data_IF_323303429616
#
_entry.id   IF_323303429616
#
_cell.length_a   1.000
_cell.length_b   1.000
_cell.length_c   1.000
_cell.angle_alpha   90.00
_cell.angle_beta   90.00
_cell.angle_gamma   90.00
#
_symmetry.space_group_name_H-M   'P 1'
#
loop_
_entity.id
_entity.type
_entity.pdbx_description
1 polymer ?
#
# COMPACT_ATOMS: atom_id res chain seq x y z
N UNK A 1 9.31 27.32 -3.08
CA UNK A 1 7.56 27.21 -1.93
C UNK A 1 6.77 26.35 -2.76
N UNK A 2 6.63 25.10 -1.83
CA UNK A 2 5.60 23.98 -2.38
C UNK A 2 3.87 25.16 -2.66
N UNK A 3 3.59 24.64 -3.70
CA UNK A 3 2.48 25.10 -4.21
C UNK A 3 1.40 24.68 -3.59
N UNK A 4 0.32 24.84 -2.59
CA UNK A 4 -0.72 24.75 -1.89
C UNK A 4 -1.69 23.13 -2.51
N UNK A 5 -0.95 22.24 -3.48
CA UNK A 5 -1.15 21.31 -4.42
C UNK A 5 0.06 20.17 -3.98
N UNK A 6 1.48 20.89 -3.92
CA UNK A 6 2.11 20.04 -3.47
C UNK A 6 1.85 19.77 -1.78
N UNK A 7 1.77 20.55 -0.93
CA UNK A 7 1.57 20.47 0.47
C UNK A 7 0.24 19.63 0.28
N UNK A 8 -1.23 19.83 -0.32
CA UNK A 8 -1.97 18.95 -0.07
C UNK A 8 -2.11 17.27 -0.36
N UNK A 9 -1.29 16.93 -1.60
CA UNK A 9 -0.52 15.76 -1.66
C UNK A 9 0.32 15.08 -0.38
N UNK A 10 1.41 15.58 -0.01
CA UNK A 10 2.32 14.99 0.89
C UNK A 10 1.38 14.65 1.89
N UNK A 11 0.61 15.92 1.99
CA UNK A 11 -0.49 15.96 3.69
C UNK A 11 -1.42 14.74 3.61
N UNK A 12 -1.61 13.88 2.15
CA UNK A 12 -2.50 13.21 1.89
C UNK A 12 -1.73 11.44 2.11
N UNK A 13 -0.16 11.60 1.52
CA UNK A 13 0.25 10.47 1.82
C UNK A 13 0.68 10.26 3.26
N UNK A 14 1.33 11.45 3.45
CA UNK A 14 1.44 11.38 5.14
C UNK A 14 -0.06 10.35 6.17
N UNK A 15 -1.24 11.31 5.90
CA UNK A 15 -2.09 10.94 6.03
C UNK A 15 -2.40 9.47 5.84
N UNK A 16 -2.28 8.76 4.95
CA UNK A 16 -2.16 7.34 4.36
C UNK A 16 -1.24 6.59 5.48
N UNK A 17 -0.06 7.20 5.10
CA UNK A 17 1.45 6.49 5.92
C UNK A 17 0.49 6.28 8.10
N UNK A 18 -0.18 7.22 8.22
CA UNK A 18 -0.58 7.33 9.90
C UNK A 18 -1.16 6.35 9.82
N UNK A 19 -2.76 6.40 8.75
CA UNK A 19 -3.42 5.29 8.79
C UNK A 19 -3.40 3.67 8.55
N UNK A 20 -2.08 3.65 7.68
CA UNK A 20 -1.32 2.39 7.88
C UNK A 20 -0.86 1.68 9.01
N UNK A 21 -0.17 3.14 9.40
CA UNK A 21 0.79 2.38 10.75
C UNK A 21 -0.63 2.05 11.95
N UNK A 22 -1.84 2.82 12.37
CA UNK A 22 -2.29 2.61 13.25
C UNK A 22 -3.47 1.81 12.67
N UNK A 23 -3.40 0.93 11.60
CA UNK A 23 -4.29 -0.34 11.32
C UNK A 23 -3.67 -1.44 11.47
N UNK A 24 -2.39 -1.02 11.58
CA UNK A 24 -1.20 -2.43 11.65
C UNK A 24 -0.96 -2.52 13.22
N UNK A 25 -0.66 -1.36 13.98
CA UNK A 25 -0.18 -1.30 15.41
C UNK A 25 -0.85 -1.74 15.74
N UNK A 26 -2.36 -1.24 15.92
CA UNK A 26 -3.54 -1.56 16.26
C UNK A 26 -4.56 -2.24 16.39
N UNK A 27 -4.54 -2.98 15.33
CA UNK A 27 -5.13 -4.12 15.15
C UNK A 27 -5.16 -5.17 16.51
N UNK A 28 -6.34 -6.08 16.91
CA UNK A 28 -7.55 -6.17 15.82
C UNK A 28 -8.47 -5.06 16.50
N UNK A 29 -7.91 -4.23 17.12
CA UNK A 29 -8.63 -3.13 17.12
C UNK A 29 -10.07 -3.56 18.68
N UNK A 30 -9.47 -4.36 19.39
CA UNK A 30 -10.23 -4.82 20.84
C UNK A 30 -9.79 -4.75 22.12
N UNK A 31 -10.77 -3.63 22.63
CA UNK A 31 -10.09 -2.65 23.64
C UNK A 31 -10.57 -3.79 24.81
N UNK A 32 -9.75 -4.09 26.20
CA UNK A 32 -10.36 -4.68 27.51
C UNK A 32 -9.93 -3.77 28.58
N UNK A 33 -10.12 -4.32 29.47
CA UNK A 33 -9.27 -3.67 30.91
C UNK A 33 -8.48 -4.60 30.71
N UNK A 34 -6.83 -4.11 30.63
CA UNK A 34 -5.78 -4.73 31.07
C UNK A 34 -5.69 -4.97 32.53
N UNK A 35 -5.23 -6.77 32.55
CA UNK A 35 -4.79 -7.40 33.45
C UNK A 35 -3.89 -6.66 34.36
N UNK A 36 -2.51 -6.18 33.51
CA UNK A 36 -1.04 -5.62 33.95
C UNK A 36 -0.68 -4.56 33.02
N UNK A 37 -0.61 -3.36 33.62
CA UNK A 37 -0.37 -2.16 33.81
C UNK A 37 1.37 -1.83 33.11
N UNK A 38 1.78 -1.78 32.02
CA UNK A 38 3.04 -1.59 31.70
C UNK A 38 3.91 -2.11 30.42
N UNK A 39 5.08 -1.54 30.53
CA UNK A 39 5.99 -1.40 29.28
C UNK A 39 6.95 -2.60 29.31
N UNK A 40 7.30 -3.74 28.47
CA UNK A 40 8.21 -4.06 28.31
C UNK A 40 9.55 -3.89 27.92
N UNK A 41 10.79 -4.95 27.73
CA UNK A 41 11.99 -4.19 27.27
C UNK A 41 12.39 -5.38 26.17
N UNK A 42 11.40 -6.30 25.85
CA UNK A 42 11.35 -7.53 25.11
C UNK A 42 10.97 -7.49 23.85
N UNK A 43 11.91 -7.49 22.72
CA UNK A 43 11.38 -7.32 21.95
C UNK A 43 11.98 -8.12 20.41
N UNK A 44 11.44 -8.98 19.20
CA UNK A 44 11.95 -9.51 18.51
C UNK A 44 12.86 -8.78 17.50
N UNK A 45 14.39 -8.96 17.13
CA UNK A 45 14.95 -8.30 15.74
C UNK A 45 14.07 -8.48 14.53
N UNK A 46 12.89 -9.23 14.37
CA UNK A 46 12.24 -9.03 13.49
C UNK A 46 11.20 -7.33 13.76
N UNK A 47 10.46 -7.84 14.72
CA UNK A 47 10.23 -6.65 15.00
C UNK A 47 10.83 -4.91 15.47
N UNK A 48 11.73 -5.07 15.59
CA UNK A 48 12.61 -4.33 15.40
C UNK A 48 13.05 -2.85 14.17
N UNK A 49 13.26 -4.27 13.06
CA UNK A 49 13.02 -4.17 11.56
C UNK A 49 12.48 -3.53 11.19
N UNK A 50 11.19 -4.28 11.54
CA UNK A 50 9.52 -3.45 10.82
C UNK A 50 9.60 -2.47 11.58
N UNK A 51 9.14 -1.94 12.59
CA UNK A 51 8.87 -0.82 13.32
C UNK A 51 10.20 0.64 12.48
N UNK A 52 11.42 0.04 12.34
CA UNK A 52 12.07 1.00 12.00
C UNK A 52 11.28 1.50 10.13
N UNK A 53 10.94 0.68 9.78
CA UNK A 53 10.96 0.40 8.01
C UNK A 53 9.32 1.13 7.69
N UNK A 54 8.75 0.88 8.55
CA UNK A 54 7.14 0.99 9.13
C UNK A 54 6.97 2.55 8.96
N UNK A 55 7.86 3.12 10.01
CA UNK A 55 7.84 4.54 10.39
C UNK A 55 8.83 5.51 9.51
N UNK A 56 9.54 5.03 8.07
CA UNK A 56 10.49 5.47 7.34
C UNK A 56 9.43 6.37 6.66
N UNK A 57 8.29 6.12 6.17
CA UNK A 57 7.28 7.02 5.67
C UNK A 57 6.70 7.99 6.24
N UNK A 58 6.54 7.65 7.21
CA UNK A 58 5.68 8.62 7.94
C UNK A 58 6.89 9.57 7.89
N UNK A 59 8.00 9.29 8.65
CA UNK A 59 9.08 10.85 9.15
C UNK A 59 9.71 11.34 7.49
N UNK A 60 9.56 11.02 6.46
CA UNK A 60 9.64 11.45 5.56
C UNK A 60 8.75 12.33 4.25
N UNK A 61 7.55 11.88 4.86
CA UNK A 61 6.54 13.16 4.50
C UNK A 61 5.94 13.90 5.16
N UNK A 62 6.47 13.67 6.76
CA UNK A 62 6.38 14.86 7.59
C UNK A 62 7.18 15.54 7.24
N UNK A 63 8.10 15.61 7.18
CA UNK A 63 9.53 16.22 6.69
C UNK A 63 9.32 16.89 5.12
N UNK A 64 8.43 16.31 4.70
CA UNK A 64 8.10 17.22 3.46
C UNK A 64 6.84 17.78 3.29
N UNK A 65 5.90 17.95 3.87
CA UNK A 65 4.68 18.19 4.16
C UNK A 65 4.87 19.73 5.33
N UNK A 66 5.49 19.54 6.51
CA UNK A 66 5.54 20.80 7.31
C UNK A 66 6.98 21.18 7.14
N UNK A 67 7.91 20.53 6.43
CA UNK A 67 9.51 21.53 6.65
C UNK A 67 10.17 21.43 8.10
N UNK A 68 9.51 20.95 8.96
CA UNK A 68 9.71 21.17 10.13
C UNK A 68 10.75 20.10 10.72
N UNK A 69 11.81 20.43 11.18
CA UNK A 69 12.60 19.46 11.93
C UNK A 69 12.47 18.55 13.12
N UNK A 70 10.83 18.62 13.47
CA UNK A 70 10.18 17.83 14.24
C UNK A 70 9.22 16.37 14.59
N UNK A 71 10.04 15.85 13.13
CA UNK A 71 9.81 14.16 12.47
C UNK A 71 10.11 13.69 13.97
N UNK A 72 11.44 13.02 14.61
CA UNK A 72 11.85 12.75 15.70
C UNK A 72 10.72 12.67 16.63
N UNK A 73 10.93 13.82 17.12
CA UNK A 73 9.96 13.59 18.66
C UNK A 73 8.65 13.63 17.78
N UNK A 74 7.54 14.03 17.50
CA UNK A 74 6.06 13.57 17.19
C UNK A 74 6.53 12.01 16.46
N UNK A 75 7.30 11.26 15.57
CA UNK A 75 7.47 9.61 15.83
C UNK A 75 7.14 9.12 17.43
N UNK A 76 8.19 9.98 18.10
CA UNK A 76 8.35 9.60 19.64
C UNK A 76 6.81 9.15 20.27
N UNK A 77 6.37 10.54 19.99
CA UNK A 77 4.53 10.81 20.40
C UNK A 77 4.17 10.09 19.75
N UNK A 78 3.64 9.89 18.77
CA UNK A 78 3.09 8.79 18.24
C UNK A 78 3.41 7.61 17.94
N UNK A 79 4.27 7.08 18.46
CA UNK A 79 4.76 5.57 18.46
C UNK A 79 4.45 5.59 20.37
N UNK A 80 4.66 6.16 21.14
CA UNK A 80 4.80 6.19 22.88
C UNK A 80 2.79 6.28 22.60
N UNK A 81 2.02 7.13 22.32
CA UNK A 81 0.50 6.95 22.08
C UNK A 81 0.37 5.58 21.38
N UNK A 82 0.37 4.73 20.76
CA UNK A 82 0.25 4.04 20.14
C UNK A 82 0.40 2.57 21.37
N UNK A 83 1.56 2.46 21.66
CA UNK A 83 1.66 1.59 22.89
C UNK A 83 1.07 1.84 23.81
N UNK A 84 0.85 2.90 24.28
CA UNK A 84 -0.26 2.99 25.27
C UNK A 84 -1.47 2.76 24.88
N UNK A 85 -2.00 2.55 23.64
CA UNK A 85 -3.33 2.47 23.44
C UNK A 85 -2.88 0.96 23.44
N UNK A 86 -2.16 -0.27 23.11
CA UNK A 86 -1.56 -1.23 22.82
C UNK A 86 -1.78 -2.12 24.86
N UNK A 87 -1.42 -1.27 25.42
CA UNK A 87 -2.06 -1.79 26.85
C UNK A 87 -3.13 -2.43 26.88
N UNK A 88 -4.09 -1.48 26.28
CA UNK A 88 -5.61 -2.26 26.08
C UNK A 88 -5.98 -2.60 25.60
N UNK A 89 -5.25 -3.53 24.55
CA UNK A 89 -5.21 -4.74 23.94
C UNK A 89 -4.59 -5.85 24.04
N UNK A 90 -5.91 -7.09 24.24
CA UNK A 90 -5.17 -8.27 25.56
C UNK A 90 -4.06 -9.16 24.29
N UNK A 91 -3.45 -8.93 23.11
CA UNK A 91 -2.92 -9.55 22.57
C UNK A 91 -1.70 -9.27 21.96
N UNK A 92 -1.54 -7.60 22.15
CA UNK A 92 -0.55 -6.95 22.41
C UNK A 92 0.21 -6.78 23.77
N UNK A 93 1.71 -6.91 22.93
CA UNK A 93 2.71 -6.08 24.55
C UNK A 93 3.35 -5.23 24.27
N UNK A 94 2.83 -3.93 24.50
CA UNK A 94 3.58 -2.51 24.62
C UNK A 94 5.35 -2.66 25.06
N UNK A 95 6.16 -1.99 24.13
CA UNK A 95 7.42 -2.08 24.61
C UNK A 95 8.07 -0.84 24.28
N UNK A 96 8.93 -0.45 25.15
CA UNK A 96 9.72 0.86 25.10
C UNK A 96 10.86 0.44 24.00
N UNK A 97 11.06 -0.37 23.28
CA UNK A 97 11.96 -0.81 22.72
C UNK A 97 11.19 -0.15 21.21
N UNK A 98 10.17 -0.87 21.02
CA UNK A 98 9.30 -0.45 19.85
C UNK A 98 9.26 0.91 19.75
N UNK A 99 8.98 1.79 21.03
CA UNK A 99 9.32 3.39 20.71
C UNK A 99 10.17 4.26 20.52
N UNK A 100 11.47 3.29 20.50
CA UNK A 100 12.45 4.01 20.05
C UNK A 100 13.04 3.19 18.44
N UNK A 101 12.77 2.06 18.37
CA UNK A 101 12.87 1.83 16.59
C UNK A 101 11.64 2.06 15.84
N UNK A 102 10.52 3.07 16.42
CA UNK A 102 9.65 3.66 15.61
C UNK A 102 9.95 5.04 15.30
N UNK A 103 10.59 5.82 16.66
CA UNK A 103 11.20 7.07 16.94
C UNK A 103 12.40 7.32 15.82
N UNK A 104 13.47 5.98 15.50
CA UNK A 104 14.66 5.91 14.69
C UNK A 104 13.82 5.70 13.15
N UNK A 105 13.01 5.08 13.26
CA UNK A 105 12.24 5.11 11.75
C UNK A 105 11.88 6.49 11.33
N UNK A 106 11.46 7.24 11.67
CA UNK A 106 10.87 8.35 11.49
C UNK A 106 11.89 9.37 11.10
N UNK A 107 13.06 9.28 12.04
CA UNK A 107 14.25 10.27 12.13
C UNK A 107 15.00 9.72 10.77
N UNK A 108 14.97 8.57 10.52
CA UNK A 108 15.60 7.82 8.96
C UNK A 108 14.88 8.31 8.16
N UNK A 109 13.82 8.79 7.83
CA UNK A 109 12.84 9.23 6.96
C UNK A 109 12.88 10.22 6.57
N UNK A 110 13.26 10.99 7.66
CA UNK A 110 13.37 12.88 7.48
C UNK A 110 14.55 13.01 7.23
N UNK A 111 15.77 12.35 7.59
CA UNK A 111 17.46 12.33 7.19
C UNK A 111 17.44 11.93 5.30
N UNK A 112 16.38 10.80 5.59
CA UNK A 112 16.06 10.25 3.87
C UNK A 112 15.62 11.65 3.07
N UNK A 113 14.59 12.24 3.30
CA UNK A 113 13.83 13.45 2.39
C UNK A 113 15.02 14.14 2.61
N UNK A 114 15.87 14.61 3.61
CA UNK A 114 16.75 16.21 3.49
C UNK A 114 18.15 15.36 2.30
N UNK A 115 18.68 13.98 2.20
CA UNK A 115 19.20 13.75 1.09
C UNK A 115 19.16 13.76 0.15
N UNK A 116 17.87 13.37 -0.32
CA UNK A 116 17.23 13.54 -1.80
C UNK A 116 16.94 14.79 -1.70
N UNK A 117 16.40 15.85 -1.16
CA UNK A 117 16.11 17.24 -1.57
C UNK A 117 17.10 18.08 -1.96
N UNK A 118 18.27 17.40 -1.47
CA UNK A 118 19.80 18.72 -1.26
C UNK A 118 20.25 17.77 -2.77
N UNK A 119 20.39 16.48 -3.14
CA UNK A 119 21.31 15.81 -4.04
C UNK A 119 20.70 16.16 -5.56
N UNK A 120 19.14 16.19 -5.41
CA UNK A 120 18.22 16.00 -6.79
C UNK A 120 18.03 16.98 -7.39
N UNK A 121 19.31 18.17 -8.06
CA UNK A 121 18.72 18.94 -8.99
C UNK A 121 18.24 18.36 -10.46
N UNK A 122 16.51 18.03 -10.36
CA UNK A 122 15.79 17.52 -11.49
C UNK A 122 15.94 18.25 -12.96
N UNK A 123 17.03 18.64 -14.27
CA UNK A 123 16.79 18.92 -15.02
C UNK A 123 15.26 18.87 -15.78
N UNK A 124 15.46 20.12 -16.69
CA UNK A 124 13.50 20.46 -16.86
C UNK A 124 13.73 18.94 -18.28
N UNK A 125 14.57 18.81 -18.68
CA UNK A 125 14.32 17.29 -19.75
C UNK A 125 13.67 15.91 -18.64
N UNK A 126 14.63 16.26 -17.52
CA UNK A 126 14.22 15.04 -16.69
C UNK A 126 12.49 14.85 -16.49
N UNK A 127 11.97 16.06 -16.38
CA UNK A 127 10.74 16.45 -15.40
C UNK A 127 9.36 16.27 -16.55
N UNK A 128 9.99 16.57 -17.68
CA UNK A 128 9.22 16.25 -18.84
C UNK A 128 8.75 14.20 -18.24
N UNK A 129 9.77 13.54 -18.46
CA UNK A 129 9.93 11.73 -17.88
C UNK A 129 8.69 12.26 -16.59
N UNK A 130 8.71 12.36 -15.50
CA UNK A 130 8.84 12.33 -14.42
C UNK A 130 7.29 12.35 -14.71
N UNK A 131 6.63 12.78 -15.51
CA UNK A 131 5.05 13.60 -15.87
C UNK A 131 4.45 11.74 -16.36
N UNK A 132 5.45 11.19 -16.44
CA UNK A 132 4.58 9.87 -16.83
C UNK A 132 4.54 8.55 -16.42
N UNK A 133 5.79 8.87 -15.57
CA UNK A 133 6.37 7.89 -14.79
C UNK A 133 6.13 7.97 -12.82
N UNK A 134 5.99 8.74 -12.54
CA UNK A 134 5.11 9.28 -11.45
C UNK A 134 4.02 8.89 -11.13
N UNK A 135 3.14 8.63 -11.75
CA UNK A 135 1.92 7.95 -11.62
C UNK A 135 2.18 6.06 -11.42
N UNK A 136 3.11 5.57 -12.21
CA UNK A 136 3.29 3.96 -11.87
C UNK A 136 4.12 3.98 -10.12
N UNK A 137 5.23 5.14 -10.06
CA UNK A 137 5.75 5.24 -8.75
C UNK A 137 4.70 5.17 -7.87
N UNK A 138 3.64 6.25 -7.67
CA UNK A 138 2.41 6.15 -6.46
C UNK A 138 1.44 5.26 -6.47
N UNK A 139 1.55 4.11 -7.87
CA UNK A 139 0.87 2.86 -7.79
C UNK A 139 1.95 1.97 -6.83
N UNK A 140 3.20 1.86 -7.25
CA UNK A 140 4.17 0.98 -6.53
C UNK A 140 3.87 0.97 -4.76
N UNK A 141 4.05 2.36 -4.82
CA UNK A 141 3.92 3.18 -3.40
C UNK A 141 2.81 2.53 -2.78
N UNK A 142 1.88 2.65 -3.05
CA UNK A 142 0.52 1.88 -2.76
C UNK A 142 0.38 0.49 -2.69
N UNK A 143 1.10 -0.19 -3.29
CA UNK A 143 1.09 -1.38 -3.28
C UNK A 143 1.72 -2.32 -2.23
N UNK A 144 2.57 -1.75 -1.43
CA UNK A 144 3.56 -2.12 -0.59
C UNK A 144 2.93 -1.86 0.71
N UNK A 145 2.16 -1.44 1.27
CA UNK A 145 1.03 -1.83 2.33
C UNK A 145 0.13 -3.02 2.36
N UNK A 146 -0.14 -3.19 0.85
CA UNK A 146 -1.34 -4.45 0.45
C UNK A 146 -0.48 -5.33 0.50
N UNK A 147 0.76 -5.19 0.05
CA UNK A 147 2.09 -6.63 -0.11
C UNK A 147 2.47 -6.88 1.69
N UNK A 148 2.41 -5.92 2.66
CA UNK A 148 2.72 -6.10 3.90
C UNK A 148 1.56 -7.18 4.62
N UNK A 149 0.40 -6.47 4.26
CA UNK A 149 -0.86 -6.91 4.74
C UNK A 149 -1.22 -8.17 4.77
N UNK A 150 -0.74 -9.23 3.54
CA UNK A 150 -1.12 -10.19 2.80
C UNK A 150 0.05 -11.26 3.41
N UNK A 151 1.72 -10.52 3.65
CA UNK A 151 2.75 -11.46 4.22
C UNK A 151 1.97 -11.17 5.82
N UNK A 152 1.49 -10.63 6.58
CA UNK A 152 1.17 -10.62 8.01
C UNK A 152 0.11 -11.86 7.87
N UNK A 153 -0.33 -12.08 6.78
CA UNK A 153 -1.53 -13.12 6.79
C UNK A 153 -0.85 -14.57 6.66
N UNK A 154 -0.41 -14.68 5.91
CA UNK A 154 0.83 -15.82 5.83
C UNK A 154 0.77 -17.09 6.58
N UNK A 155 1.59 -16.42 7.42
CA UNK A 155 2.11 -17.47 8.67
C UNK A 155 0.67 -18.38 9.11
N UNK A 156 -0.81 -17.87 9.38
CA UNK A 156 -1.76 -18.21 9.70
C UNK A 156 -2.84 -19.37 8.31
N UNK A 157 -2.53 -18.39 7.29
CA UNK A 157 -2.85 -19.08 5.93
C UNK A 157 -1.95 -19.22 4.72
N UNK A 158 -1.21 -20.53 4.56
CA UNK A 158 -0.16 -20.78 4.10
C UNK A 158 -0.58 -20.54 2.10
N UNK A 159 -1.83 -20.50 2.16
CA UNK A 159 -2.48 -21.05 0.59
C UNK A 159 -2.52 -19.40 0.00
N UNK A 160 -2.43 -18.17 0.78
CA UNK A 160 -2.70 -17.04 0.52
C UNK A 160 -1.22 -16.52 -0.15
N UNK A 161 -0.36 -17.19 -0.27
CA UNK A 161 0.80 -17.19 -1.00
C UNK A 161 0.47 -16.53 -2.46
N UNK A 162 -0.72 -17.18 -3.14
CA UNK A 162 -1.31 -17.13 -4.47
C UNK A 162 -1.20 -15.27 -4.68
N UNK A 163 -2.50 -14.66 -3.57
CA UNK A 163 -2.63 -13.29 -3.55
C UNK A 163 -1.57 -12.39 -3.58
N UNK A 164 -0.74 -12.98 -2.56
CA UNK A 164 0.89 -12.11 -2.17
C UNK A 164 1.73 -12.48 -4.20
N UNK A 165 1.86 -13.42 -4.89
CA UNK A 165 1.63 -13.22 -6.05
C UNK A 165 1.38 -12.08 -6.71
N UNK A 166 0.28 -12.51 -6.62
CA UNK A 166 -1.02 -11.63 -7.79
C UNK A 166 -0.78 -9.80 -7.58
N UNK A 167 -0.11 -9.54 -6.43
CA UNK A 167 0.01 -8.31 -6.11
C UNK A 167 1.48 -7.81 -6.95
N UNK A 168 2.53 -8.86 -6.09
CA UNK A 168 4.03 -8.76 -6.95
C UNK A 168 3.81 -8.67 -8.10
N UNK A 169 3.12 -9.28 -8.80
CA UNK A 169 3.18 -9.50 -10.32
C UNK A 169 2.87 -8.10 -11.17
N UNK A 170 1.79 -7.44 -10.23
CA UNK A 170 1.53 -6.00 -10.95
C UNK A 170 2.73 -5.05 -10.45
N UNK A 171 3.25 -5.12 -9.58
CA UNK A 171 4.67 -4.74 -9.29
C UNK A 171 5.47 -4.88 -10.31
N UNK A 172 6.15 -6.10 -10.52
CA UNK A 172 6.86 -6.82 -11.81
C UNK A 172 6.41 -5.98 -12.96
N UNK A 173 5.21 -5.75 -13.38
CA UNK A 173 4.63 -5.58 -14.56
C UNK A 173 5.27 -3.75 -14.89
N UNK A 174 4.79 -2.95 -13.50
CA UNK A 174 5.01 -1.61 -13.37
C UNK A 174 6.65 -1.16 -13.17
N UNK A 175 7.54 -1.69 -12.52
CA UNK A 175 9.13 -1.79 -12.60
C UNK A 175 9.67 -1.89 -14.32
N UNK A 176 9.44 -3.19 -14.84
CA UNK A 176 9.62 -3.23 -15.91
C UNK A 176 9.49 -2.29 -16.72
N UNK A 177 8.73 -1.79 -16.88
CA UNK A 177 7.45 -0.81 -17.78
C UNK A 177 8.51 0.48 -17.60
N UNK A 178 8.41 1.12 -16.00
CA UNK A 178 9.82 2.64 -15.44
C UNK A 178 10.75 2.17 -16.00
N UNK A 179 11.39 0.93 -16.18
CA UNK A 179 12.97 0.92 -16.37
C UNK A 179 13.31 0.68 -17.84
N UNK A 180 12.30 0.06 -18.53
CA UNK A 180 12.39 0.61 -20.04
C UNK A 180 12.85 1.53 -20.58
N UNK A 181 11.79 2.34 -19.83
CA UNK A 181 11.59 3.87 -20.26
C UNK A 181 12.50 4.91 -19.73
N UNK A 182 13.34 4.65 -18.99
CA UNK A 182 14.59 5.37 -18.38
C UNK A 182 15.82 5.38 -18.81
N UNK A 183 16.13 4.44 -19.12
CA UNK A 183 17.24 3.79 -20.73
C UNK A 183 16.86 3.77 -21.68
N UNK A 184 17.34 4.67 -22.35
CA UNK A 184 17.17 4.59 -23.73
C UNK A 184 18.27 3.75 -24.93
N UNK A 185 19.06 3.38 -24.10
CA UNK A 185 19.74 1.73 -24.62
C UNK A 185 19.48 0.36 -23.70
N UNK A 186 19.25 -0.32 -24.23
CA UNK A 186 19.31 -2.15 -23.60
C UNK A 186 20.53 -2.19 -23.35
N UNK A 187 20.64 -1.77 -22.24
CA UNK A 187 21.70 -3.02 -21.63
C UNK A 187 21.00 -3.54 -20.85
N UNK A 188 21.81 -4.59 -20.75
CA UNK A 188 22.12 -6.16 -19.21
C UNK A 188 21.77 -5.55 -18.04
N UNK A 189 22.35 -3.89 -17.87
CA UNK A 189 22.73 -3.12 -16.68
C UNK A 189 21.03 -2.77 -16.01
N UNK A 190 20.27 -2.50 -16.96
CA UNK A 190 19.35 -1.79 -16.97
C UNK A 190 18.16 -3.01 -16.76
N UNK A 191 18.07 -4.26 -17.12
CA UNK A 191 17.29 -5.41 -16.26
C UNK A 191 17.90 -6.04 -14.88
N UNK A 192 19.08 -5.56 -14.83
CA UNK A 192 19.68 -6.29 -13.27
C UNK A 192 18.96 -4.84 -12.75
N UNK A 193 19.37 -3.56 -12.85
CA UNK A 193 18.78 -2.43 -11.75
C UNK A 193 17.34 -2.31 -11.81
N UNK A 194 16.16 -3.09 -12.59
CA UNK A 194 14.78 -3.44 -12.35
C UNK A 194 14.40 -4.37 -11.62
N UNK A 195 15.30 -5.74 -11.71
CA UNK A 195 15.19 -7.20 -10.92
C UNK A 195 15.58 -6.63 -9.20
N UNK A 196 16.17 -6.12 -9.17
CA UNK A 196 16.89 -5.95 -8.14
C UNK A 196 16.11 -5.12 -7.58
N UNK A 197 15.77 -3.42 -8.10
CA UNK A 197 14.69 -2.60 -7.69
C UNK A 197 13.19 -3.26 -7.17
N UNK A 198 12.52 -4.13 -7.80
CA UNK A 198 11.30 -5.19 -7.89
C UNK A 198 11.91 -6.12 -6.65
N UNK A 199 13.39 -6.74 -6.78
CA UNK A 199 13.41 -7.22 -5.09
C UNK A 199 13.87 -6.61 -3.96
N UNK A 200 14.25 -5.33 -4.16
CA UNK A 200 14.31 -5.03 -2.92
C UNK A 200 12.59 -4.62 -2.47
N UNK A 201 12.02 -3.66 -3.23
CA UNK A 201 10.51 -3.54 -3.04
C UNK A 201 9.55 -4.89 -2.89
N UNK A 202 9.72 -6.25 -3.16
CA UNK A 202 8.87 -7.07 -2.61
C UNK A 202 9.65 -7.53 -1.19
N UNK A 203 10.76 -7.44 -1.10
CA UNK A 203 11.40 -7.89 0.47
C UNK A 203 11.04 -7.24 1.07
N UNK A 204 11.11 -6.03 1.26
CA UNK A 204 10.38 -4.41 2.06
C UNK A 204 9.27 -4.88 2.08
N UNK A 205 8.22 -5.04 1.68
CA UNK A 205 6.61 -5.29 1.35
C UNK A 205 6.16 -6.92 1.95
N UNK A 206 7.35 -8.06 1.67
CA UNK A 206 7.08 -9.02 1.98
C UNK A 206 7.50 -9.53 3.60
N UNK A 207 8.24 -8.83 3.88
CA UNK A 207 9.05 -8.59 5.19
C UNK A 207 8.27 -9.47 6.38
N UNK A 208 6.98 -9.41 6.95
CA UNK A 208 6.34 -10.14 7.76
C UNK A 208 6.51 -11.48 7.53
N UNK A 209 6.26 -11.89 6.27
CA UNK A 209 6.31 -13.45 5.68
C UNK A 209 7.46 -14.23 5.83
N UNK A 210 8.91 -12.88 6.47
CA UNK A 210 10.26 -14.30 6.65
C UNK A 210 10.06 -14.74 7.85
N UNK A 211 9.64 -15.27 8.42
CA UNK A 211 9.48 -16.62 9.47
C UNK A 211 8.56 -17.79 8.29
N UNK A 212 8.53 -17.58 7.24
CA UNK A 212 8.80 -18.78 6.12
C UNK A 212 9.99 -17.98 4.87
N UNK A 213 10.57 -18.37 5.21
CA UNK A 213 11.93 -18.07 4.52
C UNK A 213 11.69 -18.55 2.96
N UNK A 214 11.88 -19.86 3.16
CA UNK A 214 12.35 -20.54 1.65
C UNK A 214 10.90 -20.39 0.89
N UNK A 215 10.21 -20.04 0.61
CA UNK A 215 8.71 -19.33 -0.52
C UNK A 215 8.95 -18.15 -0.43
N UNK A 216 9.15 -17.40 0.65
CA UNK A 216 9.67 -15.90 0.48
C UNK A 216 11.22 -15.76 -0.71
N UNK A 217 11.81 -16.36 -0.25
CA UNK A 217 12.99 -16.04 -1.51
C UNK A 217 12.56 -16.56 -2.86
N UNK A 218 11.94 -17.70 -2.76
CA UNK A 218 11.47 -18.47 -3.98
C UNK A 218 10.68 -17.52 -4.91
N UNK A 219 9.83 -16.93 -4.34
CA UNK A 219 8.71 -15.91 -5.20
C UNK A 219 9.79 -14.61 -5.62
N UNK A 220 10.62 -13.81 -4.45
CA UNK A 220 10.94 -13.26 -4.90
C UNK A 220 12.61 -13.21 -5.83
N UNK A 221 12.80 -14.39 -6.02
CA UNK A 221 13.86 -14.81 -7.30
C UNK A 221 13.09 -14.89 -8.03
N UNK A 222 12.05 -15.37 -8.50
CA UNK A 222 10.93 -15.98 -9.63
C UNK A 222 11.10 -14.26 -10.42
N UNK A 223 10.25 -13.30 -9.21
CA UNK A 223 9.82 -11.96 -9.73
C UNK A 223 11.29 -11.28 -10.61
N UNK A 224 12.06 -11.46 -9.31
CA UNK A 224 13.50 -10.25 -10.02
C UNK A 224 13.64 -11.03 -11.43
N UNK A 225 13.90 -12.45 -11.63
CA UNK A 225 14.15 -13.02 -13.04
C UNK A 225 12.62 -12.59 -14.07
N UNK A 226 11.61 -12.90 -13.90
CA UNK A 226 10.47 -12.22 -14.38
C UNK A 226 10.81 -10.73 -14.73
N UNK A 227 10.78 -9.82 -14.05
CA UNK A 227 11.72 -8.44 -14.28
C UNK A 227 12.35 -8.12 -14.75
N UNK A 228 13.53 -8.96 -14.73
CA UNK A 228 15.11 -8.77 -15.91
C UNK A 228 14.30 -8.98 -17.09
N UNK A 229 13.64 -10.19 -17.56
CA UNK A 229 13.01 -10.66 -18.97
C UNK A 229 12.45 -10.01 -18.97
N UNK A 230 11.13 -9.55 -18.43
CA UNK A 230 10.36 -8.62 -19.16
C UNK A 230 10.54 -7.28 -18.91
N UNK A 231 11.75 -6.61 -19.09
CA UNK A 231 12.52 -5.27 -19.45
C UNK A 231 13.06 -5.38 -20.17
N UNK A 232 13.57 -6.64 -20.66
CA UNK A 232 14.73 -7.17 -22.03
C UNK A 232 14.10 -7.14 -22.89
N UNK A 233 12.26 -7.55 -22.95
CA UNK A 233 12.06 -7.70 -24.32
C UNK A 233 11.85 -6.26 -25.01
N UNK A 234 11.76 -6.22 -26.02
CA UNK A 234 11.47 -5.37 -26.76
C UNK A 234 10.18 -4.97 -26.76
N UNK A 235 10.11 -3.19 -26.57
CA UNK A 235 8.69 -2.77 -26.37
C UNK A 235 7.87 -2.76 -27.78
N UNK A 236 6.91 -3.18 -27.71
CA UNK A 236 5.96 -3.36 -28.84
C UNK A 236 5.01 -2.26 -29.67
N UNK A 237 5.35 -1.05 -28.08
CA UNK A 237 4.42 -0.03 -28.96
C UNK A 237 5.63 0.94 -28.69
N UNK A 238 5.71 2.02 -29.69
CA UNK A 238 6.48 3.37 -29.87
C UNK A 238 5.10 4.43 -29.49
N UNK A 239 4.06 4.13 -29.00
CA UNK A 239 3.11 4.92 -28.33
C UNK A 239 3.53 5.50 -27.16
N UNK A 240 3.48 6.75 -27.11
CA UNK A 240 3.63 7.77 -26.38
C UNK A 240 2.70 7.84 -24.99
N UNK A 241 1.98 6.73 -25.08
CA UNK A 241 1.00 6.09 -23.59
C UNK A 241 1.34 4.45 -23.06
N UNK A 242 2.50 4.23 -22.53
CA UNK A 242 2.90 3.31 -22.15
C UNK A 242 2.27 2.87 -20.72
N UNK A 243 1.89 4.03 -20.31
CA UNK A 243 0.97 3.58 -18.99
C UNK A 243 -0.08 2.94 -19.21
N UNK A 244 -1.06 3.49 -20.29
CA UNK A 244 -2.56 2.61 -20.73
C UNK A 244 -1.55 0.97 -21.17
N UNK A 245 -0.68 0.96 -21.92
CA UNK A 245 -0.47 -0.23 -21.91
C UNK A 245 0.06 -1.23 -20.75
N UNK A 246 0.59 -0.64 -19.50
CA UNK A 246 0.67 -1.20 -18.70
C UNK A 246 -0.31 -1.21 -17.47
N UNK A 247 -1.08 -0.40 -17.42
CA UNK A 247 -3.04 -0.30 -16.80
C UNK A 247 -3.19 -1.95 -17.64
N UNK A 248 -3.81 -2.08 -18.87
CA UNK A 248 -3.90 -2.86 -19.61
C UNK A 248 -3.49 -4.27 -18.98
N UNK A 249 -2.40 -4.13 -18.28
CA UNK A 249 -1.59 -6.22 -17.87
C UNK A 249 -1.92 -6.14 -16.51
N UNK A 250 -2.37 -4.55 -15.71
CA UNK A 250 -2.16 -4.49 -14.22
C UNK A 250 -3.97 -4.68 -13.94
N UNK A 251 -4.88 -4.57 -14.81
CA UNK A 251 -5.68 -4.13 -14.46
C UNK A 251 -6.50 -5.96 -14.41
N UNK A 252 -6.17 -6.74 -15.09
CA UNK A 252 -7.24 -8.33 -15.40
C UNK A 252 -5.89 -8.77 -14.18
N UNK A 253 -4.96 -8.93 -13.80
CA UNK A 253 -4.33 -9.33 -12.21
C UNK A 253 -4.75 -8.44 -11.32
N UNK A 254 -5.44 -7.39 -11.00
CA UNK A 254 -4.88 -6.37 -9.92
C UNK A 254 -6.86 -6.49 -9.45
N UNK A 255 -7.83 -7.29 -10.39
CA UNK A 255 -9.40 -7.69 -11.01
C UNK A 255 -9.14 -9.13 -10.17
N UNK A 256 -8.34 -9.79 -10.89
CA UNK A 256 -8.15 -11.38 -10.10
C UNK A 256 -7.77 -11.97 -8.48
N UNK A 257 -6.80 -10.58 -8.01
CA UNK A 257 -6.46 -10.83 -6.89
C UNK A 257 -8.05 -9.80 -5.97
N UNK A 258 -9.04 -9.05 -6.61
CA UNK A 258 -9.64 -8.36 -5.76
C UNK A 258 -10.83 -9.70 -5.77
N UNK A 259 -11.24 -10.29 -6.74
CA UNK A 259 -12.18 -11.57 -6.76
C UNK A 259 -11.58 -12.66 -6.04
N UNK A 260 -10.42 -13.00 -6.01
CA UNK A 260 -10.26 -13.97 -4.84
C UNK A 260 -9.82 -13.72 -3.51
N UNK A 261 -10.06 -12.30 -2.94
CA UNK A 261 -9.86 -11.58 -2.10
C UNK A 261 -11.62 -11.51 -1.54
N UNK A 262 -12.58 -11.40 -2.31
CA UNK A 262 -13.87 -11.59 -2.27
C UNK A 262 -14.15 -13.21 -1.70
N UNK A 263 -13.86 -13.91 -2.62
CA UNK A 263 -13.88 -15.25 -2.65
C UNK A 263 -13.46 -16.20 -1.97
N UNK A 264 -12.15 -15.67 -1.07
CA UNK A 264 -11.52 -16.33 0.03
C UNK A 264 -12.31 -17.53 0.70
N UNK A 265 -13.23 -17.40 1.14
CA UNK A 265 -14.44 -18.58 2.13
C UNK A 265 -14.97 -19.28 1.22
N UNK A 266 -15.22 -20.54 1.84
CA UNK A 266 -16.08 -21.16 1.05
C UNK A 266 -17.88 -20.56 1.05
N UNK A 267 -18.27 -20.45 -0.04
CA UNK A 267 -19.96 -20.04 -0.30
C UNK A 267 -20.79 -21.19 0.43
N UNK A 268 -21.34 -20.68 0.59
CA UNK A 268 -23.01 -21.34 0.84
C UNK A 268 -24.10 -20.94 0.20
N UNK A 269 -24.91 -22.12 -0.12
CA UNK A 269 -26.18 -22.45 -0.65
C UNK A 269 -26.94 -20.45 -0.62
N UNK A 270 -27.44 -20.51 -1.98
CA UNK A 270 -28.07 -18.93 -2.01
C UNK A 270 -28.86 -18.88 -0.85
N UNK A 271 -29.56 -19.47 -0.79
CA UNK A 271 -30.49 -19.40 0.62
C UNK A 271 -30.02 -18.94 1.63
N UNK A 272 -29.01 -19.27 1.91
CA UNK A 272 -28.32 -18.76 3.16
C UNK A 272 -27.50 -17.62 3.31
N UNK A 273 -27.75 -16.38 2.17
CA UNK A 273 -27.40 -14.75 2.16
C UNK A 273 -27.73 -14.48 3.10
N UNK A 274 -26.80 -13.86 4.07
CA UNK A 274 -27.50 -12.71 5.20
C UNK A 274 -26.67 -11.40 5.03
N UNK A 275 -27.08 -10.00 5.32
CA UNK A 275 -26.38 -9.07 5.85
C UNK A 275 -26.69 -8.52 7.11
N UNK A 276 -25.58 -7.43 7.68
CA UNK A 276 -25.00 -7.22 8.68
C UNK A 276 -25.00 -5.42 8.77
N UNK A 277 -25.48 -4.89 9.46
CA UNK A 277 -25.17 -3.52 9.34
C UNK A 277 -23.20 -3.29 9.73
N UNK A 278 -23.03 -4.11 10.85
CA UNK A 278 -22.06 -3.76 11.42
C UNK A 278 -20.94 -4.84 10.76
N UNK A 279 -19.44 -5.04 11.58
CA UNK A 279 -18.93 -6.46 11.50
C UNK A 279 -19.08 -6.81 11.94
N UNK A 280 -19.51 -8.37 11.71
CA UNK A 280 -19.76 -9.58 12.56
C UNK A 280 -18.81 -10.37 12.71
N UNK A 281 -17.05 -10.31 12.60
CA UNK A 281 -16.18 -11.39 12.43
C UNK A 281 -15.97 -11.00 14.41
N UNK A 282 -16.71 -12.12 14.70
CA UNK A 282 -15.93 -12.38 16.28
C UNK A 282 -14.63 -12.60 16.60
N UNK A 283 -14.10 -11.63 16.95
CA UNK A 283 -12.74 -11.35 17.53
C UNK A 283 -12.75 -12.39 18.30
N UNK A 284 -12.03 -14.00 17.71
CA UNK A 284 -11.47 -15.09 18.51
C UNK A 284 -9.76 -14.89 18.58
N UNK A 285 -9.34 -15.63 19.61
CA UNK A 285 -7.85 -15.49 19.76
C UNK A 285 -6.79 -15.89 18.70
N UNK A 286 -7.83 -16.83 17.70
CA UNK A 286 -7.71 -17.71 16.93
C UNK A 286 -7.92 -16.41 15.56
N UNK A 287 -8.28 -15.76 15.67
CA UNK A 287 -8.75 -14.10 14.75
C UNK A 287 -7.55 -13.19 14.60
N UNK A 288 -7.27 -13.14 15.95
CA UNK A 288 -5.65 -11.96 15.87
C UNK A 288 -4.34 -12.24 15.34
N UNK A 289 -4.55 -13.87 14.76
CA UNK A 289 -3.44 -14.12 14.17
C UNK A 289 -3.72 -14.22 13.03
N UNK A 290 -4.85 -13.99 12.45
CA UNK A 290 -5.55 -14.02 11.05
C UNK A 290 -5.54 -12.30 11.00
N UNK A 291 -4.79 -11.72 9.64
CA UNK A 291 -5.00 -10.13 9.20
C UNK A 291 -6.21 -9.98 9.22
N UNK A 292 -6.33 -8.72 9.96
CA UNK A 292 -7.77 -8.02 9.91
C UNK A 292 -8.42 -8.36 8.34
N UNK A 293 -9.41 -8.31 7.79
CA UNK A 293 -9.39 -8.82 6.31
C UNK A 293 -9.70 -6.67 6.21
N UNK A 294 -9.96 -5.54 6.99
CA UNK A 294 -10.65 -4.42 6.84
C UNK A 294 -9.58 -3.97 6.40
N UNK A 295 -8.24 -3.75 6.76
CA UNK A 295 -6.86 -3.68 6.49
C UNK A 295 -6.92 -3.77 5.06
N UNK A 296 -7.03 -4.98 4.62
CA UNK A 296 -6.89 -5.58 3.38
C UNK A 296 -7.79 -5.23 2.53
N UNK A 297 -8.76 -4.96 2.85
CA UNK A 297 -9.97 -3.92 1.60
C UNK A 297 -9.82 -2.47 2.16
N UNK A 298 -9.42 -2.01 2.69
CA UNK A 298 -8.93 -0.40 2.56
C UNK A 298 -8.50 -0.34 1.65
N UNK A 299 -7.08 -0.91 2.21
CA UNK A 299 -5.51 -0.86 1.08
C UNK A 299 -5.96 -1.15 -0.24
N UNK A 300 -6.53 -2.33 -0.35
CA UNK A 300 -6.70 -3.09 -1.93
C UNK A 300 -7.87 -1.96 -2.87
N UNK A 301 -8.47 -1.30 -1.73
CA UNK A 301 -9.78 -0.47 -3.00
C UNK A 301 -9.07 0.80 -3.04
N UNK A 302 -8.04 1.27 -2.03
CA UNK A 302 -7.48 2.30 -2.64
C UNK A 302 -6.62 2.64 -3.57
N UNK A 303 -5.63 1.03 -3.51
CA UNK A 303 -5.00 0.83 -5.34
C UNK A 303 -6.16 0.45 -6.03
N UNK A 304 -7.19 0.55 -6.16
CA UNK A 304 -8.34 0.37 -7.29
C UNK A 304 -8.31 1.70 -7.47
N UNK A 305 -9.42 2.28 -6.76
CA UNK A 305 -9.37 3.81 -7.38
C UNK A 305 -8.13 4.19 -7.78
N UNK A 306 -7.11 4.50 -7.36
CA UNK A 306 -6.01 4.91 -7.79
C UNK A 306 -5.94 4.81 -9.71
N UNK A 307 -6.20 3.14 -10.03
CA UNK A 307 -5.85 2.47 -11.27
C UNK A 307 -6.80 3.25 -12.02
N UNK A 308 -7.96 3.27 -11.37
CA UNK A 308 -8.97 3.53 -12.17
C UNK A 308 -9.37 5.37 -12.28
N UNK A 309 -8.30 5.96 -11.46
CA UNK A 309 -8.27 7.87 -12.04
C UNK A 309 -7.32 7.43 -12.95
N UNK A 310 -6.16 6.33 -13.14
CA UNK A 310 -5.39 6.95 -13.84
C UNK A 310 -5.56 6.43 -15.35
N UNK A 311 -6.60 5.30 -15.30
CA UNK A 311 -6.80 4.89 -16.79
C UNK A 311 -7.68 6.06 -17.32
N UNK A 312 -8.35 6.94 -16.43
CA UNK A 312 -8.78 8.20 -17.54
C UNK A 312 -7.79 9.32 -17.39
N UNK A 313 -6.76 9.44 -16.40
CA UNK A 313 -6.29 10.56 -15.81
C UNK A 313 -5.78 11.33 -17.42
N UNK A 314 -4.98 10.80 -18.74
CA UNK A 314 -5.06 11.86 -19.84
C UNK A 314 -6.14 12.47 -19.90
N UNK A 315 -7.48 12.28 -19.79
CA UNK A 315 -8.42 13.21 -20.48
C UNK A 315 -8.46 14.52 -19.80
N UNK A 316 -7.85 14.90 -19.05
CA UNK A 316 -7.54 16.28 -18.28
C UNK A 316 -9.03 16.74 -17.25
N UNK A 317 -9.67 15.46 -16.84
CA UNK A 317 -10.77 15.67 -16.10
C UNK A 317 -10.71 16.07 -14.47
N UNK A 318 -11.07 17.30 -14.26
CA UNK A 318 -10.43 17.82 -13.03
C UNK A 318 -11.07 16.55 -11.63
N UNK A 319 -10.82 16.60 -10.67
CA UNK A 319 -11.07 15.91 -9.56
C UNK A 319 -12.56 16.17 -9.57
N UNK A 320 -13.07 17.30 -9.72
CA UNK A 320 -14.99 17.42 -9.48
C UNK A 320 -15.65 16.88 -10.24
N UNK A 321 -15.37 16.22 -11.44
CA UNK A 321 -16.20 15.65 -12.58
C UNK A 321 -15.53 13.67 -12.24
N UNK A 322 -14.19 13.94 -12.26
CA UNK A 322 -14.11 12.34 -11.75
C UNK A 322 -14.79 11.52 -10.78
N UNK A 323 -14.48 12.38 -9.41
CA UNK A 323 -15.69 11.86 -8.49
C UNK A 323 -16.68 11.40 -8.62
N UNK A 324 -17.85 11.73 -9.10
CA UNK A 324 -19.22 11.23 -8.92
C UNK A 324 -18.86 9.39 -9.90
N UNK A 325 -18.29 9.68 -11.09
CA UNK A 325 -17.75 8.27 -11.49
C UNK A 325 -16.80 7.40 -10.97
N UNK A 326 -16.43 7.59 -10.36
CA UNK A 326 -15.38 6.96 -9.29
C UNK A 326 -15.85 6.52 -7.57
N UNK A 327 -17.21 6.98 -7.58
CA UNK A 327 -18.12 6.64 -6.90
C UNK A 327 -19.03 5.99 -7.40
N UNK A 328 -19.59 6.27 -8.24
CA UNK A 328 -20.88 5.04 -8.97
C UNK A 328 -19.78 3.87 -9.20
N UNK A 329 -18.79 3.66 -9.61
CA UNK A 329 -18.09 2.67 -9.75
C UNK A 329 -17.51 1.58 -9.12
N UNK A 330 -17.03 2.74 -7.95
CA UNK A 330 -16.33 1.74 -6.40
C UNK A 330 -17.95 1.20 -5.57
N UNK A 331 -18.56 2.17 -5.85
CA UNK A 331 -20.42 1.49 -5.05
C UNK A 331 -20.86 0.37 -6.04
N UNK A 332 -20.82 0.15 -7.28
CA UNK A 332 -21.24 -1.06 -7.95
C UNK A 332 -20.29 -2.46 -7.94
N UNK A 333 -18.95 -2.01 -7.70
CA UNK A 333 -18.28 -3.22 -7.27
C UNK A 333 -18.38 -3.32 -5.61
N UNK A 334 -18.23 -2.32 -4.53
CA UNK A 334 -18.59 -2.91 -3.53
C UNK A 334 -20.26 -3.55 -3.41
N UNK A 335 -21.15 -3.13 -4.10
CA UNK A 335 -22.19 -4.20 -3.77
C UNK A 335 -21.80 -5.27 -4.22
N UNK A 336 -20.92 -5.60 -5.33
CA UNK A 336 -21.14 -7.18 -6.13
C UNK A 336 -20.07 -7.90 -5.15
N UNK A 337 -19.31 -7.08 -4.57
CA UNK A 337 -18.07 -8.17 -3.03
C UNK A 337 -19.45 -7.85 -2.01
N UNK A 338 -20.05 -7.11 -1.86
CA UNK A 338 -20.76 -7.73 -0.49
C UNK A 338 -21.90 -8.83 -0.66
N UNK A 339 -22.37 -9.10 -1.84
CA UNK A 339 -23.47 -10.14 -2.58
C UNK A 339 -22.25 -11.41 -2.32
N UNK A 340 -21.59 -11.45 -3.37
CA UNK A 340 -20.48 -12.59 -2.89
C UNK A 340 -20.60 -12.70 -1.69
N UNK A 341 -20.21 -11.73 -0.60
CA UNK A 341 -19.45 -12.35 0.70
C UNK A 341 -20.73 -12.55 1.54
N UNK A 342 -21.73 -12.04 1.15
CA UNK A 342 -23.43 -11.92 1.94
C UNK A 342 -23.29 -14.23 1.67
N UNK A 343 -22.95 -14.71 0.55
CA UNK A 343 -23.24 -16.37 0.62
C UNK A 343 -22.02 -16.86 1.44
N UNK A 344 -20.89 -15.82 1.88
CA UNK A 344 -20.00 -16.98 2.55
C UNK A 344 -20.20 -17.58 4.06
N UNK A 345 -19.44 -18.48 4.61
CA UNK A 345 -19.74 -19.27 5.84
C UNK A 345 -19.21 -18.25 7.14
N UNK A 346 -18.43 -17.07 6.72
CA UNK A 346 -18.05 -16.50 7.90
C UNK A 346 -18.53 -14.75 8.14
N UNK A 347 -18.04 -14.58 7.11
CA UNK A 347 -18.41 -12.65 8.05
C UNK A 347 -19.86 -12.16 7.35
N UNK A 348 -20.60 -12.90 6.34
CA UNK A 348 -21.80 -12.01 5.68
C UNK A 348 -21.21 -10.93 4.77
N UNK A 349 -22.41 -10.37 4.37
CA UNK A 349 -21.96 -9.34 3.91
C UNK A 349 -22.11 -7.99 4.83
N UNK A 350 -21.76 -6.58 4.89
CA UNK A 350 -21.59 -5.68 5.63
C UNK A 350 -21.67 -4.11 5.01
N UNK A 351 -22.32 -3.45 5.37
CA UNK A 351 -22.57 -2.05 4.86
C UNK A 351 -21.60 -1.17 5.27
N UNK A 352 -21.20 -1.33 6.59
CA UNK A 352 -19.52 -0.77 6.81
C UNK A 352 -18.77 -1.18 6.07
N UNK A 353 -18.46 -2.37 5.79
CA UNK A 353 -17.26 -2.47 4.61
C UNK A 353 -17.41 -2.12 3.39
N UNK A 354 -19.25 -2.04 2.55
CA UNK A 354 -19.35 -1.54 1.51
C UNK A 354 -18.76 -0.11 1.17
N UNK A 355 -19.46 0.70 2.83
CA UNK A 355 -18.93 2.05 3.38
C UNK A 355 -17.35 2.14 2.92
N UNK A 356 -16.52 1.38 2.93
CA UNK A 356 -15.29 1.60 3.32
C UNK A 356 -15.02 1.27 2.09
N UNK A 357 -15.18 0.45 1.53
CA UNK A 357 -14.44 -0.14 -0.26
C UNK A 357 -14.86 1.45 -0.77
N UNK A 358 -15.68 2.11 -0.93
CA UNK A 358 -15.95 2.82 -1.65
C UNK A 358 -15.72 4.46 -0.62
N UNK A 359 -15.25 4.84 0.33
CA UNK A 359 -14.54 5.62 0.31
C UNK A 359 -13.34 5.50 0.60
N UNK A 360 -12.01 4.61 0.40
CA UNK A 360 -11.25 4.15 0.13
C UNK A 360 -10.54 4.19 -1.50
N UNK A 361 -11.72 3.67 -2.27
CA UNK A 361 -11.39 3.88 -3.44
C UNK A 361 -11.33 5.51 -4.37
N UNK A 362 -12.79 6.52 -3.68
CA UNK A 362 -12.35 7.53 -3.60
C UNK A 362 -11.11 8.42 -3.23
N UNK A 363 -10.75 7.87 -1.96
CA UNK A 363 -9.38 8.22 -1.41
C UNK A 363 -8.20 7.54 -2.12
N UNK A 364 -8.02 7.04 -2.75
CA UNK A 364 -7.39 6.33 -3.98
C UNK A 364 -6.87 7.23 -5.05
N UNK A 365 -8.17 7.46 -5.58
CA UNK A 365 -8.45 8.49 -7.00
C UNK A 365 -7.87 9.42 -6.51
N UNK A 366 -8.62 10.25 -5.47
CA UNK A 366 -8.03 11.67 -4.73
C UNK A 366 -6.69 11.65 -4.62
N UNK A 367 -5.49 11.14 -4.24
CA UNK A 367 -4.33 10.56 -4.44
C UNK A 367 -3.79 10.76 -5.83
N UNK A 368 -4.39 10.03 -6.35
CA UNK A 368 -3.83 10.39 -8.53
C UNK A 368 -3.65 11.68 -8.47
N UNK A 369 -5.41 12.37 -8.28
CA UNK A 369 -5.67 13.47 -9.35
C UNK A 369 -4.78 14.65 -8.54
N UNK A 370 -4.36 14.37 -7.08
CA UNK A 370 -3.03 15.27 -6.44
C UNK A 370 -2.07 15.23 -6.77
N UNK A 371 -1.61 14.08 -6.92
CA UNK A 371 -0.48 14.57 -7.60
C UNK A 371 0.06 14.22 -9.06
N UNK A 372 -0.73 14.08 -9.94
CA UNK A 372 -0.93 14.91 -11.07
C UNK A 372 -1.14 16.37 -11.18
N UNK A 373 -1.67 17.03 -10.20
CA UNK A 373 -1.76 18.33 -10.20
C UNK A 373 -0.86 19.04 -9.62
N UNK A 374 0.02 18.03 -9.02
CA UNK A 374 1.54 18.22 -8.08
C UNK A 374 2.74 18.46 -9.97
N UNK A 375 2.57 17.26 -10.55
CA UNK A 375 3.45 16.88 -11.67
C UNK A 375 3.32 18.31 -12.53
N UNK A 376 2.22 18.71 -12.63
CA UNK A 376 1.93 20.00 -13.85
C UNK A 376 2.37 21.06 -13.36
N UNK A 377 2.32 21.60 -12.04
CA UNK A 377 2.78 22.70 -11.24
C UNK A 377 4.47 22.49 -11.22
N UNK A 378 4.70 21.79 -10.97
CA UNK A 378 6.51 21.38 -11.35
C UNK A 378 6.65 21.33 -12.78
N UNK A 379 5.99 21.34 -13.80
CA UNK A 379 6.20 22.07 -15.58
C UNK A 379 6.20 23.02 -15.30
N UNK A 380 5.45 23.38 -14.67
CA UNK A 380 4.77 25.24 -14.94
C UNK A 380 3.55 25.54 -16.13
N UNK A 381 2.84 24.65 -15.81
CA UNK A 381 1.25 24.46 -16.54
C UNK A 381 0.31 24.55 -15.56
#
# INVERSE_FOLDING_TARGET
MLNKTGNRLSAALLGYAILVILLLTLNPFYLAVPNRIGFTFRTDIRNVIFNIVLFIPFGFFYRLTLRRRGAFLLGAIISFIIETVQIFIPVRTPSIIDILTNTLGSGMGALAYDLVSTRITIPQSTVGRLRLETPLMGLIYLLVPLLWANALAFDAAPNRWILTLLISLCGTIVFSEIFKHWWETRSYRVSLNAALAAGIWFFIGSGPALTQPLPVLAIGLALMFLTATLTALPQQSKERRFERATLKRVFPIFGLYLLLLALWHPLRPLTAWHVTLGFTDRITEKSVQLLNPRIEYLVAFTVLGYLLAEWRGRSEIPLSQDLPRLFLFSSGVALAVEFLVGFQSGPGASLIRAVMVVVSALFGGTIYHLLRAHIRFLLGR
#
